data_IF_904642316583
#
_entry.id   IF_904642316583
#
_cell.length_a   1.000
_cell.length_b   1.000
_cell.length_c   1.000
_cell.angle_alpha   90.00
_cell.angle_beta   90.00
_cell.angle_gamma   90.00
#
_symmetry.space_group_name_H-M   'P 1'
#
loop_
_entity.id
_entity.type
_entity.pdbx_description
1 polymer ?
#
# COMPACT_ATOMS: atom_id res chain seq x y z
N UNK A 1 22.58 17.56 -67.43
CA UNK A 1 23.00 16.95 -66.48
C UNK A 1 23.28 17.74 -65.25
N UNK A 2 22.63 17.92 -64.12
CA UNK A 2 22.83 18.58 -62.78
C UNK A 2 22.68 17.39 -61.77
N UNK A 3 23.94 17.31 -61.22
CA UNK A 3 23.73 16.70 -59.71
C UNK A 3 23.32 17.24 -58.98
N UNK A 4 22.24 16.46 -58.32
CA UNK A 4 21.51 17.68 -57.21
C UNK A 4 22.48 16.87 -55.84
N UNK A 5 23.06 17.60 -55.02
CA UNK A 5 23.61 17.99 -53.81
C UNK A 5 23.16 17.14 -52.28
N UNK A 6 23.25 15.42 -52.66
CA UNK A 6 22.69 15.03 -51.32
C UNK A 6 22.66 15.03 -49.77
N UNK A 7 23.73 16.80 -49.49
CA UNK A 7 24.19 16.83 -48.27
C UNK A 7 23.06 17.37 -47.28
N UNK A 8 21.85 18.04 -47.72
CA UNK A 8 21.26 19.17 -47.06
C UNK A 8 20.20 18.15 -46.77
N UNK A 9 19.68 16.79 -46.28
CA UNK A 9 18.64 16.53 -45.75
C UNK A 9 18.73 15.63 -44.66
N UNK A 10 19.79 15.72 -44.27
CA UNK A 10 20.11 15.01 -43.26
C UNK A 10 20.35 15.87 -41.66
N UNK A 11 20.22 17.05 -42.06
CA UNK A 11 20.31 18.11 -40.97
C UNK A 11 18.61 18.73 -40.23
N UNK A 12 17.80 18.48 -41.59
CA UNK A 12 16.98 19.03 -40.74
C UNK A 12 15.78 18.14 -40.04
N UNK A 13 16.13 16.75 -40.64
CA UNK A 13 15.47 15.96 -39.60
C UNK A 13 15.77 15.49 -38.18
N UNK A 14 17.03 16.11 -38.08
CA UNK A 14 17.43 15.43 -37.03
C UNK A 14 17.26 17.21 -35.62
N UNK A 15 17.09 17.92 -36.22
CA UNK A 15 16.30 19.12 -35.35
C UNK A 15 14.88 19.35 -34.89
N UNK A 16 14.29 18.93 -35.86
CA UNK A 16 12.16 18.17 -35.90
C UNK A 16 12.25 17.50 -34.82
N UNK A 17 13.12 16.39 -35.09
CA UNK A 17 13.35 15.10 -33.94
C UNK A 17 13.23 15.69 -32.40
N UNK A 18 14.42 16.54 -32.25
CA UNK A 18 14.70 17.06 -31.01
C UNK A 18 14.10 17.62 -30.51
N UNK A 19 13.09 18.37 -30.80
CA UNK A 19 12.21 19.45 -30.76
C UNK A 19 11.01 18.92 -30.41
N UNK A 20 10.73 17.80 -31.23
CA UNK A 20 9.34 17.29 -30.84
C UNK A 20 9.56 16.28 -29.61
N UNK A 21 10.33 15.54 -29.45
CA UNK A 21 11.06 14.93 -27.80
C UNK A 21 10.84 15.52 -26.93
N UNK A 22 11.54 17.42 -26.89
CA UNK A 22 11.84 18.20 -25.59
C UNK A 22 10.13 19.11 -25.92
N UNK A 23 8.97 18.75 -26.55
CA UNK A 23 7.91 19.72 -26.47
C UNK A 23 7.00 18.26 -25.93
N UNK A 24 7.30 17.22 -26.43
CA UNK A 24 6.32 15.97 -25.65
C UNK A 24 6.98 16.34 -24.53
N UNK A 25 8.18 15.99 -23.91
CA UNK A 25 8.98 15.93 -22.32
C UNK A 25 8.18 16.79 -21.64
N UNK A 26 8.21 18.33 -22.05
CA UNK A 26 7.54 19.58 -21.53
C UNK A 26 6.11 19.32 -21.11
N UNK A 27 5.24 18.77 -22.17
CA UNK A 27 3.94 18.71 -22.34
C UNK A 27 3.38 17.50 -21.17
N UNK A 28 4.22 16.46 -21.36
CA UNK A 28 4.75 15.61 -19.98
C UNK A 28 4.44 15.87 -18.52
N UNK A 29 5.38 16.91 -18.14
CA UNK A 29 5.61 17.41 -17.34
C UNK A 29 4.08 18.64 -16.80
N UNK A 30 4.05 18.75 -17.62
CA UNK A 30 2.89 19.72 -18.10
C UNK A 30 0.96 19.72 -17.37
N UNK A 31 1.65 17.89 -16.67
CA UNK A 31 0.26 17.12 -16.59
C UNK A 31 0.24 16.52 -15.25
N UNK A 32 1.46 16.83 -14.41
CA UNK A 32 1.06 16.36 -13.18
C UNK A 32 0.31 17.70 -12.45
N UNK A 33 -0.95 17.14 -11.81
CA UNK A 33 -1.23 18.30 -11.32
C UNK A 33 -0.89 17.71 -9.58
N UNK A 34 -0.68 18.62 -8.75
CA UNK A 34 0.04 18.85 -7.62
C UNK A 34 -1.25 19.12 -6.81
N UNK A 35 -1.29 18.16 -4.99
CA UNK A 35 -1.92 18.35 -4.33
C UNK A 35 -1.39 19.75 -3.47
N UNK A 36 -2.67 20.60 -2.80
CA UNK A 36 -2.65 21.39 -2.24
C UNK A 36 -3.24 21.12 -0.74
N UNK A 37 -3.36 20.26 -0.71
CA UNK A 37 -4.22 20.08 0.78
C UNK A 37 -3.04 19.02 1.53
N UNK A 38 -3.19 19.14 2.59
CA UNK A 38 -2.24 18.26 3.26
C UNK A 38 -2.70 17.12 3.69
N UNK A 39 -1.75 16.00 3.03
CA UNK A 39 -1.88 14.77 3.07
C UNK A 39 -2.16 13.95 4.10
N UNK A 40 -3.05 12.63 3.50
CA UNK A 40 -3.43 11.59 5.14
C UNK A 40 -2.06 11.20 5.33
N UNK A 41 -0.85 11.31 6.73
CA UNK A 41 0.28 10.84 6.59
C UNK A 41 0.12 9.88 8.16
N UNK A 42 0.67 9.13 8.19
CA UNK A 42 0.69 8.03 9.27
C UNK A 42 1.58 7.01 9.65
N UNK A 43 1.89 6.34 10.72
CA UNK A 43 2.21 5.10 10.73
C UNK A 43 1.70 4.05 11.57
N UNK A 44 2.42 3.08 11.45
CA UNK A 44 1.84 1.56 12.19
C UNK A 44 2.21 1.87 13.35
N UNK A 45 1.67 1.88 14.47
CA UNK A 45 1.47 2.42 15.55
C UNK A 45 1.43 0.75 16.40
N UNK A 46 2.36 0.91 17.55
CA UNK A 46 1.96 -0.34 18.57
C UNK A 46 0.72 -0.38 19.56
N UNK A 47 0.18 -1.07 19.67
CA UNK A 47 -1.32 -1.25 20.61
C UNK A 47 -0.79 -1.99 22.15
N UNK A 48 0.88 -2.08 22.24
CA UNK A 48 1.18 -3.30 23.88
C UNK A 48 0.68 -1.94 24.91
N UNK A 49 0.39 -0.90 25.06
CA UNK A 49 -0.29 -0.22 26.21
C UNK A 49 -1.97 0.00 25.61
N UNK A 50 -2.54 -0.89 25.18
CA UNK A 50 -3.76 -0.72 24.58
C UNK A 50 -4.37 0.19 23.42
N UNK A 51 -5.46 -0.07 22.30
CA UNK A 51 -5.99 0.29 21.14
C UNK A 51 -5.81 1.92 21.19
N UNK A 52 -6.30 2.21 21.90
CA UNK A 52 -6.59 3.81 22.22
C UNK A 52 -4.96 4.36 22.51
N UNK A 53 -4.19 4.10 23.00
CA UNK A 53 -3.09 4.86 23.01
C UNK A 53 -2.37 4.55 21.62
N UNK A 54 -2.78 4.06 20.81
CA UNK A 54 -1.91 4.43 19.26
C UNK A 54 -2.23 5.86 18.89
N UNK A 55 -3.89 5.99 19.08
CA UNK A 55 -4.47 7.31 18.80
C UNK A 55 -3.62 8.52 19.22
N UNK A 56 -3.66 8.57 20.76
CA UNK A 56 -2.91 9.39 21.23
C UNK A 56 -1.68 9.78 20.67
N UNK A 57 -0.86 7.95 20.94
CA UNK A 57 0.69 8.48 19.97
C UNK A 57 0.48 9.12 18.60
N UNK A 58 0.12 8.42 17.79
CA UNK A 58 0.14 9.16 16.75
C UNK A 58 -0.29 10.28 16.45
N UNK A 59 -1.44 11.36 17.48
CA UNK A 59 -1.24 12.70 17.61
C UNK A 59 -0.48 13.21 17.80
N UNK A 60 0.11 12.95 18.58
CA UNK A 60 1.60 13.58 19.58
C UNK A 60 2.43 13.53 18.19
N UNK A 61 2.45 12.70 17.20
CA UNK A 61 3.69 12.75 16.06
C UNK A 61 2.60 13.62 14.69
N UNK A 62 1.88 13.95 14.82
CA UNK A 62 1.46 15.50 13.97
C UNK A 62 0.56 14.50 12.69
N UNK A 63 0.19 12.95 13.30
CA UNK A 63 -0.59 11.98 11.99
C UNK A 63 -1.93 12.65 11.99
N UNK A 64 -2.77 12.31 11.17
CA UNK A 64 -3.90 12.01 10.66
C UNK A 64 -4.73 11.08 10.15
N UNK A 65 -3.89 10.20 10.24
CA UNK A 65 -3.76 8.68 9.23
C UNK A 65 -3.38 7.86 10.44
N UNK A 66 -3.55 6.36 10.73
CA UNK A 66 -2.97 5.39 11.78
C UNK A 66 -3.27 4.10 11.05
N UNK A 67 -2.27 3.83 11.53
CA UNK A 67 -2.29 1.57 11.47
C UNK A 67 -1.85 0.83 12.36
N UNK A 68 -2.76 -0.04 13.01
CA UNK A 68 -2.58 -0.99 14.17
C UNK A 68 -3.12 -2.46 13.57
N UNK A 69 -2.33 -3.13 14.62
CA UNK A 69 -3.05 -4.34 14.62
C UNK A 69 -4.33 -4.32 15.41
N UNK A 70 -5.14 -5.38 15.62
CA UNK A 70 -6.26 -5.24 16.47
C UNK A 70 -6.16 -6.66 17.51
N UNK A 71 -5.02 -7.29 17.46
CA UNK A 71 -4.76 -8.63 18.70
C UNK A 71 -3.15 -8.37 18.17
N UNK A 72 -2.44 -9.58 19.18
CA UNK A 72 -1.02 -9.96 19.27
C UNK A 72 -0.81 -10.72 18.15
N UNK A 73 -0.28 -10.36 16.86
CA UNK A 73 0.25 -10.70 15.06
C UNK A 73 0.82 -12.23 15.23
N UNK A 74 1.70 -12.63 16.38
CA UNK A 74 2.72 -13.78 16.63
C UNK A 74 1.97 -15.24 17.18
N UNK A 75 0.67 -14.70 17.33
CA UNK A 75 0.18 -16.22 17.76
C UNK A 75 -1.75 -16.04 17.25
N UNK A 76 -1.98 -17.21 16.77
CA UNK A 76 -3.37 -17.46 16.57
C UNK A 76 -4.45 -17.76 17.41
N UNK A 77 -3.99 -17.20 19.06
CA UNK A 77 -5.32 -17.20 19.76
C UNK A 77 -5.79 -15.76 19.56
N UNK A 78 -7.16 -16.32 19.36
CA UNK A 78 -8.48 -14.58 18.48
C UNK A 78 -8.37 -14.47 20.08
N UNK A 79 -8.53 -12.74 20.11
CA UNK A 79 -9.24 -12.34 21.09
C UNK A 79 -10.84 -11.27 21.19
N UNK A 80 -11.67 -10.82 21.92
CA UNK A 80 -12.53 -10.51 22.05
C UNK A 80 -12.71 -9.27 22.77
N UNK A 81 -12.57 -7.99 21.92
CA UNK A 81 -12.94 -6.85 22.51
C UNK A 81 -13.95 -6.78 23.61
N UNK A 82 -13.77 -5.89 24.49
CA UNK A 82 -14.62 -5.64 25.69
C UNK A 82 -14.95 -4.32 25.14
N UNK A 83 -16.00 -4.39 25.82
CA UNK A 83 -17.08 -2.96 25.66
C UNK A 83 -15.99 -1.51 26.07
N UNK A 84 -15.40 -1.98 27.01
CA UNK A 84 -14.39 -0.48 27.89
C UNK A 84 -13.34 -0.38 26.45
N UNK A 85 -12.44 -1.47 26.18
CA UNK A 85 -12.02 -0.93 24.94
C UNK A 85 -12.32 -0.33 24.00
N UNK A 86 -13.42 -0.95 23.45
CA UNK A 86 -14.21 0.07 22.47
C UNK A 86 -14.42 1.52 22.98
N UNK A 87 -15.44 1.56 23.78
CA UNK A 87 -15.57 3.24 24.44
C UNK A 87 -13.93 3.94 24.29
N UNK A 88 -13.03 3.13 24.90
CA UNK A 88 -11.67 3.76 24.76
C UNK A 88 -11.48 4.06 23.16
N UNK A 89 -11.31 3.74 22.85
CA UNK A 89 -10.99 3.61 21.46
C UNK A 89 -11.43 4.67 20.72
N UNK A 90 -13.40 4.60 20.78
CA UNK A 90 -13.95 5.75 20.71
C UNK A 90 -13.70 7.00 21.09
N UNK A 91 -13.37 7.31 21.98
CA UNK A 91 -13.04 8.15 22.69
C UNK A 91 -11.78 8.63 22.26
N UNK A 92 -10.39 8.27 22.24
CA UNK A 92 -9.70 8.72 21.66
C UNK A 92 -9.18 9.30 20.30
N UNK A 93 -10.71 8.70 19.86
CA UNK A 93 -11.11 9.05 18.03
C UNK A 93 -11.41 10.09 18.23
N UNK A 94 -12.30 10.39 18.50
CA UNK A 94 -13.28 11.65 18.71
C UNK A 94 -12.06 12.93 19.12
N UNK A 95 -11.20 12.70 20.26
CA UNK A 95 -10.51 13.53 20.90
C UNK A 95 -8.77 13.71 20.11
N UNK A 96 -8.46 12.90 19.38
CA UNK A 96 -7.73 12.98 18.32
C UNK A 96 -8.16 13.78 17.29
N UNK A 97 -9.42 13.75 16.78
CA UNK A 97 -9.95 13.77 15.18
C UNK A 97 -9.52 12.90 14.11
N UNK A 98 -8.35 11.79 14.57
CA UNK A 98 -8.35 10.66 13.57
C UNK A 98 -8.91 9.76 12.86
N UNK A 99 -9.90 9.99 11.78
CA UNK A 99 -10.46 9.42 11.19
C UNK A 99 -10.29 8.27 10.18
N UNK A 100 -8.92 8.62 9.63
CA UNK A 100 -8.37 7.95 8.35
C UNK A 100 -7.72 6.51 9.23
N UNK A 101 -8.04 5.42 9.36
CA UNK A 101 -7.84 3.94 10.22
C UNK A 101 -7.27 3.27 9.61
N UNK A 102 -6.37 2.58 9.14
CA UNK A 102 -6.35 0.66 8.81
C UNK A 102 -6.21 0.03 9.98
N UNK A 103 -6.42 -1.21 10.00
CA UNK A 103 -5.77 -2.39 10.90
C UNK A 103 -5.29 -3.42 9.43
N UNK A 104 -4.49 -3.89 9.95
CA UNK A 104 -3.10 -4.53 9.42
C UNK A 104 -3.73 -6.30 10.28
N UNK A 105 -3.99 -7.16 9.20
CA UNK A 105 -4.10 -8.89 9.53
C UNK A 105 -2.85 -9.19 9.90
N UNK A 106 -2.67 -10.44 10.82
CA UNK A 106 -1.63 -11.13 11.01
C UNK A 106 -0.90 -11.51 10.08
N UNK A 107 0.48 -11.58 10.10
CA UNK A 107 1.48 -12.30 8.89
C UNK A 107 1.18 -13.84 9.46
N UNK A 108 0.65 -14.40 9.85
CA UNK A 108 0.29 -16.01 10.27
C UNK A 108 -0.58 -16.45 8.90
N UNK A 109 -1.68 -15.42 8.57
CA UNK A 109 -2.78 -16.01 7.55
C UNK A 109 -2.07 -15.82 6.51
N UNK A 110 -2.51 -17.02 5.85
CA UNK A 110 -2.31 -17.73 4.09
C UNK A 110 -3.71 -18.06 3.85
N UNK A 111 -3.96 -17.66 3.04
CA UNK A 111 -5.10 -17.91 2.13
C UNK A 111 -5.37 -18.42 1.20
N UNK A 112 -3.89 -18.59 0.68
CA UNK A 112 -3.60 -19.61 -0.13
C UNK A 112 -2.76 -21.32 0.13
N UNK A 113 -2.83 -20.97 1.08
CA UNK A 113 -1.90 -22.44 1.39
C UNK A 113 -2.44 -23.32 1.03
N UNK A 114 -1.90 -24.86 1.20
CA UNK A 114 -2.42 -25.97 0.80
C UNK A 114 -3.06 -26.85 1.98
N UNK A 115 -2.24 -26.35 2.72
CA UNK A 115 -2.37 -27.37 4.07
C UNK A 115 -3.96 -26.90 5.21
N UNK A 116 -5.06 -27.73 4.99
CA UNK A 116 -6.40 -27.63 5.48
C UNK A 116 -6.09 -27.02 6.67
N UNK A 117 -5.45 -27.17 7.98
CA UNK A 117 -5.32 -26.71 8.96
C UNK A 117 -5.23 -25.23 9.18
N UNK A 118 -4.12 -25.12 8.49
CA UNK A 118 -3.79 -23.53 8.32
C UNK A 118 -4.57 -22.96 7.68
N UNK A 119 -5.21 -23.12 6.52
CA UNK A 119 -5.84 -22.55 5.72
C UNK A 119 -7.45 -22.21 6.34
N UNK A 120 -7.95 -23.17 7.26
CA UNK A 120 -9.41 -23.29 8.12
C UNK A 120 -8.33 -21.96 9.28
N UNK A 121 -7.32 -22.34 9.77
CA UNK A 121 -7.21 -21.08 10.97
C UNK A 121 -7.16 -20.05 10.12
N UNK A 122 -6.31 -19.75 9.11
CA UNK A 122 -6.19 -18.10 8.21
C UNK A 122 -7.40 -17.88 7.83
N UNK A 123 -8.60 -18.27 8.23
CA UNK A 123 -9.80 -18.19 7.13
C UNK A 123 -10.68 -17.84 8.67
N UNK A 124 -10.15 -18.16 9.49
CA UNK A 124 -10.96 -17.90 10.76
C UNK A 124 -10.79 -16.49 11.40
N UNK A 125 -9.09 -16.56 11.65
CA UNK A 125 -8.34 -15.43 11.84
C UNK A 125 -8.31 -13.76 11.14
N UNK A 126 -8.76 -13.92 9.83
CA UNK A 126 -9.26 -13.12 8.79
C UNK A 126 -10.79 -12.38 9.22
N UNK A 127 -11.60 -13.32 9.26
CA UNK A 127 -12.82 -13.50 9.84
C UNK A 127 -12.97 -12.81 11.22
N UNK A 128 -12.23 -13.18 12.11
CA UNK A 128 -12.20 -12.31 13.81
C UNK A 128 -11.09 -10.92 13.12
N UNK A 129 -11.26 -10.47 12.48
CA UNK A 129 -10.09 -9.16 12.20
C UNK A 129 -10.98 -8.64 11.73
N UNK A 130 -11.25 -8.66 10.64
CA UNK A 130 -12.81 -8.02 10.37
C UNK A 130 -14.06 -7.70 11.15
N UNK A 131 -14.52 -8.85 12.05
CA UNK A 131 -15.44 -8.29 13.13
C UNK A 131 -14.66 -7.59 14.02
N UNK A 132 -13.69 -7.48 14.46
CA UNK A 132 -12.94 -6.80 15.74
C UNK A 132 -13.00 -5.12 14.83
N UNK A 133 -12.15 -4.98 13.91
CA UNK A 133 -12.15 -3.78 12.95
C UNK A 133 -13.60 -3.22 12.72
N UNK A 134 -14.72 -3.85 12.60
CA UNK A 134 -16.25 -3.50 12.85
C UNK A 134 -16.36 -2.89 13.89
N UNK A 135 -16.26 -3.59 15.24
CA UNK A 135 -16.40 -3.09 16.53
C UNK A 135 -15.67 -1.89 16.82
N UNK A 136 -14.68 -1.45 16.04
CA UNK A 136 -13.95 -0.64 16.25
C UNK A 136 -14.10 0.82 15.43
N UNK A 137 -14.69 0.54 14.31
CA UNK A 137 -15.78 1.00 13.30
C UNK A 137 -14.21 1.81 11.97
N UNK A 138 -13.04 0.67 12.25
CA UNK A 138 -12.55 0.50 11.21
C UNK A 138 -12.82 0.46 10.00
N UNK A 139 -12.65 1.49 8.86
CA UNK A 139 -13.14 0.93 7.60
C UNK A 139 -11.98 0.19 6.48
N UNK A 140 -10.74 -0.28 7.28
CA UNK A 140 -9.75 -0.93 6.45
C UNK A 140 -8.93 -2.05 7.11
N UNK A 141 -9.59 -3.07 6.51
CA UNK A 141 -8.56 -4.32 7.10
C UNK A 141 -7.51 -4.95 5.76
N UNK A 142 -5.99 -4.42 6.04
CA UNK A 142 -4.99 -5.02 5.23
C UNK A 142 -4.72 -6.62 5.18
N UNK A 143 -4.62 -6.91 4.10
CA UNK A 143 -4.24 -8.55 4.38
C UNK A 143 -3.09 -8.66 2.65
N UNK A 144 -1.87 -9.25 3.01
CA UNK A 144 -1.12 -9.95 2.44
C UNK A 144 -1.59 -11.37 1.55
N UNK A 145 -2.19 -11.61 0.94
CA UNK A 145 -3.17 -12.38 -0.21
C UNK A 145 -2.69 -14.01 0.10
N UNK A 146 -1.42 -14.06 0.18
CA UNK A 146 -0.76 -15.29 0.90
C UNK A 146 0.55 -16.07 -0.10
N UNK A 147 0.42 -17.05 0.35
CA UNK A 147 1.36 -17.67 -0.88
C UNK A 147 1.21 -19.23 -1.30
N UNK A 148 1.26 -19.91 -2.26
CA UNK A 148 0.57 -20.76 -2.91
C UNK A 148 1.53 -22.03 -2.59
N UNK A 149 2.60 -22.02 -2.01
CA UNK A 149 3.72 -22.89 -1.35
C UNK A 149 3.51 -24.13 -2.31
N UNK A 150 3.95 -23.78 -3.91
CA UNK A 150 4.31 -24.83 -4.69
C UNK A 150 3.09 -25.05 -5.66
N UNK A 151 1.89 -24.87 -4.94
CA UNK A 151 0.55 -26.27 -6.07
C UNK A 151 0.16 -25.19 -6.83
N UNK A 152 0.93 -23.80 -7.21
CA UNK A 152 0.83 -23.35 -8.56
C UNK A 152 0.24 -21.82 -8.43
N UNK A 153 0.10 -20.44 -9.01
CA UNK A 153 -0.43 -19.63 -8.78
C UNK A 153 -2.09 -19.52 -9.15
N UNK A 154 -2.34 -20.06 -9.95
CA UNK A 154 -3.73 -19.98 -10.30
C UNK A 154 -4.60 -20.72 -9.47
N UNK A 155 -4.26 -21.28 -8.87
CA UNK A 155 -5.30 -22.25 -8.04
C UNK A 155 -5.00 -21.34 -6.44
N UNK A 156 -3.96 -20.86 -6.25
CA UNK A 156 -3.63 -19.97 -4.80
C UNK A 156 -4.64 -18.76 -5.31
N UNK A 157 -4.53 -18.19 -6.31
CA UNK A 157 -5.52 -17.11 -6.71
C UNK A 157 -7.29 -17.48 -6.54
N UNK A 158 -7.60 -18.53 -7.16
CA UNK A 158 -8.76 -19.47 -6.92
C UNK A 158 -8.97 -19.46 -5.33
N UNK A 159 -8.38 -20.21 -4.72
CA UNK A 159 -8.35 -20.29 -3.27
C UNK A 159 -8.38 -19.21 -2.18
N UNK A 160 -7.75 -18.02 -2.59
CA UNK A 160 -7.75 -16.35 -2.26
C UNK A 160 -9.14 -16.28 -2.46
N UNK A 161 -9.55 -16.01 -3.52
CA UNK A 161 -10.95 -15.44 -3.39
C UNK A 161 -11.94 -16.23 -3.13
N UNK A 162 -11.86 -17.49 -3.07
CA UNK A 162 -13.41 -18.21 -2.25
C UNK A 162 -12.91 -18.42 -1.08
N UNK A 163 -11.67 -18.11 -0.79
CA UNK A 163 -12.04 -17.95 1.05
C UNK A 163 -12.15 -16.97 1.55
N UNK A 164 -12.31 -15.55 0.43
CA UNK A 164 -13.06 -14.02 0.67
C UNK A 164 -14.47 -14.48 0.29
N UNK A 165 -15.06 -15.02 -0.16
CA UNK A 165 -16.27 -14.67 -0.70
C UNK A 165 -16.98 -15.68 0.84
N UNK A 166 -16.36 -16.79 1.03
CA UNK A 166 -17.18 -17.29 2.10
C UNK A 166 -17.30 -16.90 3.42
N UNK A 167 -15.89 -16.05 4.12
CA UNK A 167 -15.78 -15.21 4.40
C UNK A 167 -16.79 -13.77 4.50
N UNK A 168 -17.27 -13.05 3.89
CA UNK A 168 -17.29 -12.11 3.25
C UNK A 168 -19.39 -12.73 3.52
N UNK A 169 -19.79 -13.84 3.09
CA UNK A 169 -21.25 -14.63 3.17
C UNK A 169 -21.17 -14.54 4.88
N UNK A 170 -20.38 -15.37 5.71
CA UNK A 170 -20.55 -15.49 7.00
C UNK A 170 -20.36 -14.00 7.90
N UNK A 171 -20.26 -12.54 7.34
CA UNK A 171 -20.08 -11.05 7.93
C UNK A 171 -21.16 -10.38 6.63
N UNK A 172 -22.50 -10.49 6.44
CA UNK A 172 -23.20 -9.88 5.45
C UNK A 172 -23.38 -8.78 6.01
N UNK A 173 -23.31 -8.03 7.29
CA UNK A 173 -23.41 -6.97 8.24
C UNK A 173 -22.08 -6.34 8.40
N UNK A 174 -20.99 -6.60 8.17
CA UNK A 174 -19.62 -6.19 8.25
C UNK A 174 -19.38 -5.24 6.98
N UNK A 175 -19.37 -3.88 7.05
CA UNK A 175 -19.10 -2.73 5.57
C UNK A 175 -17.70 -2.33 5.84
N UNK A 176 -16.61 -3.13 6.26
CA UNK A 176 -15.45 -3.15 6.19
C UNK A 176 -14.94 -3.36 4.82
N UNK A 177 -13.87 -2.79 4.57
CA UNK A 177 -13.08 -2.89 3.27
C UNK A 177 -12.18 -3.74 3.37
N UNK A 178 -11.96 -4.73 2.66
CA UNK A 178 -10.53 -5.56 3.07
C UNK A 178 -9.77 -5.24 1.60
N UNK A 179 -8.43 -4.81 1.96
CA UNK A 179 -7.60 -4.03 1.11
C UNK A 179 -6.43 -5.57 0.80
N UNK A 180 -6.14 -5.71 -0.45
CA UNK A 180 -5.10 -6.62 -1.07
C UNK A 180 -3.91 -6.07 -1.48
N UNK A 181 -3.02 -6.41 -0.24
CA UNK A 181 -1.55 -5.95 -0.39
C UNK A 181 -0.73 -6.04 -1.06
N UNK A 182 -0.27 -5.17 -2.56
CA UNK A 182 0.58 -5.83 -2.98
C UNK A 182 1.81 -6.26 -2.28
N UNK A 183 2.42 -7.08 -2.63
CA UNK A 183 3.90 -7.82 -2.23
C UNK A 183 5.39 -8.03 -3.12
N UNK A 184 6.20 -8.45 -2.07
CA UNK A 184 7.47 -8.65 -2.90
C UNK A 184 7.84 -9.70 -3.88
N UNK A 185 6.48 -10.52 -3.75
CA UNK A 185 6.64 -11.53 -4.51
C UNK A 185 7.94 -13.03 -4.15
N UNK A 186 8.53 -12.70 -2.60
CA UNK A 186 9.42 -13.53 -1.53
C UNK A 186 8.71 -15.23 -1.99
N UNK A 187 9.72 -16.04 -2.30
CA UNK A 187 9.45 -17.28 -2.60
C UNK A 187 8.05 -17.56 -3.36
N UNK A 188 7.05 -17.96 -3.23
CA UNK A 188 5.51 -18.17 -3.42
C UNK A 188 4.60 -17.38 -2.87
N UNK A 189 4.56 -16.31 -2.88
CA UNK A 189 4.42 -14.93 -2.81
C UNK A 189 3.25 -14.42 -3.86
N UNK A 190 1.74 -14.86 -3.38
CA UNK A 190 1.00 -13.91 -4.31
C UNK A 190 0.74 -12.46 -4.48
N UNK A 191 0.33 -11.76 -5.28
CA UNK A 191 -0.09 -10.48 -5.13
C UNK A 191 1.36 -9.27 -5.76
N UNK A 192 2.21 -10.00 -6.23
CA UNK A 192 3.51 -9.18 -6.80
C UNK A 192 3.46 -8.29 -7.89
N UNK A 193 2.37 -9.23 -8.46
CA UNK A 193 2.13 -8.01 -10.04
C UNK A 193 0.65 -7.66 -9.62
N UNK A 194 0.46 -6.55 -10.27
CA UNK A 194 -0.64 -6.14 -10.98
C UNK A 194 -1.92 -6.98 -11.56
N UNK A 195 -1.56 -7.73 -11.87
CA UNK A 195 -2.47 -8.60 -12.98
C UNK A 195 -3.17 -9.60 -11.81
N UNK A 196 -2.24 -10.44 -10.84
CA UNK A 196 -2.61 -11.19 -10.10
C UNK A 196 -3.40 -10.47 -8.43
N UNK A 197 -3.49 -9.83 -8.49
CA UNK A 197 -4.30 -8.50 -7.61
C UNK A 197 -5.82 -8.72 -8.12
N UNK A 198 -5.85 -8.07 -9.41
CA UNK A 198 -6.96 -8.29 -10.27
C UNK A 198 -7.94 -9.18 -10.99
N UNK A 199 -6.99 -10.46 -10.91
CA UNK A 199 -7.45 -11.54 -10.92
C UNK A 199 -7.71 -12.53 -10.22
N UNK A 200 -7.83 -12.16 -8.50
CA UNK A 200 -8.14 -12.10 -7.05
C UNK A 200 -9.07 -11.21 -6.59
N UNK A 201 -9.26 -10.14 -7.53
CA UNK A 201 -10.24 -8.97 -7.36
C UNK A 201 -11.98 -9.81 -7.70
N UNK A 202 -10.96 -9.86 -9.56
CA UNK A 202 -12.47 -10.18 -10.25
C UNK A 202 -13.24 -11.35 -9.65
N UNK A 203 -12.53 -12.27 -9.36
CA UNK A 203 -13.59 -13.64 -8.67
C UNK A 203 -13.99 -13.50 -7.30
N UNK A 204 -13.73 -12.31 -6.40
CA UNK A 204 -14.90 -11.40 -5.65
C UNK A 204 -16.38 -10.99 -6.01
N UNK A 205 -16.82 -11.89 -5.43
CA UNK A 205 -18.27 -11.81 -5.24
C UNK A 205 -18.85 -10.16 -4.85
N UNK A 206 -18.37 -9.75 -3.75
CA UNK A 206 -18.69 -8.43 -3.28
C UNK A 206 -17.73 -7.18 -3.20
N UNK A 207 -17.90 -6.52 -4.68
CA UNK A 207 -16.87 -5.78 -5.15
C UNK A 207 -16.48 -4.73 -4.07
N UNK A 208 -17.77 -4.13 -3.92
CA UNK A 208 -17.57 -2.97 -2.79
C UNK A 208 -16.85 -3.00 -1.70
N UNK A 209 -16.16 -4.81 -1.06
CA UNK A 209 -15.75 -4.75 -0.04
C UNK A 209 -14.17 -5.00 0.07
N UNK A 210 -13.60 -4.98 -1.31
CA UNK A 210 -12.60 -4.97 -1.56
C UNK A 210 -12.01 -3.93 -2.34
N UNK A 211 -10.85 -4.07 -2.16
CA UNK A 211 -9.83 -3.08 -2.65
C UNK A 211 -8.16 -2.96 -2.37
N UNK A 212 -7.64 -2.28 -2.46
CA UNK A 212 -5.97 -2.72 -2.76
C UNK A 212 -5.29 -1.50 -1.67
N UNK A 213 -4.33 -2.11 -1.09
CA UNK A 213 -2.76 -1.25 -0.40
C UNK A 213 -1.44 -1.36 -1.06
N UNK A 214 -1.50 -0.38 -1.22
CA UNK A 214 -0.36 -0.41 -2.29
C UNK A 214 1.09 -0.02 -1.54
N UNK A 215 2.06 -0.94 -1.74
CA UNK A 215 3.33 -0.30 -0.37
C UNK A 215 4.36 -0.44 -1.56
N UNK A 216 5.06 0.55 -1.64
CA UNK A 216 6.40 1.13 -1.85
C UNK A 216 7.38 0.36 -2.42
N UNK A 217 7.97 -0.17 -1.22
CA UNK A 217 9.23 -1.69 -0.83
C UNK A 217 8.81 -2.92 -2.13
N UNK A 218 7.31 -2.90 -1.65
CA UNK A 218 6.79 -4.33 -1.99
C UNK A 218 6.94 -4.38 -3.96
N UNK A 219 5.99 -3.25 -4.22
CA UNK A 219 6.18 -3.01 -6.36
C UNK A 219 7.71 -2.92 -6.54
N UNK A 220 8.52 -2.13 -5.59
CA UNK A 220 9.72 -1.97 -6.01
C UNK A 220 10.54 -3.13 -5.84
N UNK A 221 10.38 -3.81 -5.12
CA UNK A 221 11.24 -5.34 -5.23
C UNK A 221 10.51 -6.65 -5.98
N UNK A 222 9.21 -6.11 -6.01
CA UNK A 222 8.44 -6.94 -7.37
C UNK A 222 8.92 -6.85 -8.86
N UNK A 223 9.70 -5.49 -9.23
CA UNK A 223 10.45 -5.26 -10.25
C UNK A 223 9.90 -3.59 -10.83
N UNK A 224 9.04 -3.07 -10.11
CA UNK A 224 8.56 -1.77 -10.43
C UNK A 224 9.20 -0.90 -9.86
N UNK A 225 9.98 -0.15 -11.28
CA UNK A 225 10.93 1.15 -11.05
C UNK A 225 10.02 2.00 -10.45
N UNK A 226 10.11 2.85 -9.94
CA UNK A 226 9.45 3.98 -9.39
C UNK A 226 10.49 4.84 -9.06
N UNK A 227 11.49 5.34 -9.38
CA UNK A 227 12.47 5.96 -9.15
C UNK A 227 12.91 7.37 -9.42
N UNK A 228 11.96 7.55 -10.78
CA UNK A 228 11.93 8.49 -11.80
C UNK A 228 11.17 9.14 -11.50
N UNK A 229 10.81 9.90 -13.02
CA UNK A 229 9.46 10.70 -12.79
C UNK A 229 8.35 9.79 -14.04
N UNK A 230 9.35 9.50 -14.92
CA UNK A 230 8.88 8.95 -15.86
C UNK A 230 8.87 7.08 -15.96
N UNK A 231 9.55 5.99 -15.20
CA UNK A 231 9.12 5.31 -14.55
C UNK A 231 8.19 5.08 -13.16
N UNK A 232 7.71 6.05 -12.32
CA UNK A 232 6.91 6.38 -11.47
C UNK A 232 5.36 6.37 -12.14
N UNK A 233 5.64 7.35 -13.29
CA UNK A 233 4.36 7.65 -13.83
C UNK A 233 4.05 6.38 -14.93
N UNK A 234 4.94 5.38 -15.05
CA UNK A 234 4.72 3.99 -15.77
C UNK A 234 3.64 3.05 -15.30
N UNK A 235 4.61 3.01 -14.17
CA UNK A 235 3.97 2.14 -12.68
C UNK A 235 2.36 2.68 -12.26
N UNK A 236 2.49 3.37 -12.26
CA UNK A 236 1.16 4.35 -12.17
C UNK A 236 0.50 3.93 -12.96
N UNK A 237 0.35 4.56 -13.99
CA UNK A 237 -0.34 4.43 -15.15
C UNK A 237 -0.69 2.99 -15.38
N UNK A 238 0.12 2.19 -15.32
CA UNK A 238 0.03 0.00 -15.52
C UNK A 238 -1.17 0.25 -14.33
N UNK A 239 -0.69 0.63 -13.20
CA UNK A 239 -2.03 0.19 -12.20
C UNK A 239 -3.05 0.66 -12.28
N UNK A 240 -3.57 1.73 -12.92
CA UNK A 240 -4.75 2.25 -13.18
C UNK A 240 -5.39 1.41 -14.32
N UNK A 241 -4.46 1.20 -15.00
CA UNK A 241 -4.98 0.20 -16.13
C UNK A 241 -5.52 -1.13 -15.66
N UNK A 242 -4.80 -2.11 -15.02
CA UNK A 242 -4.84 -3.01 -14.44
C UNK A 242 -6.03 -3.14 -13.13
N UNK A 243 -6.00 -2.49 -12.45
CA UNK A 243 -6.57 -2.30 -11.21
C UNK A 243 -7.56 -1.35 -11.43
N UNK A 244 -7.34 0.00 -11.70
CA UNK A 244 -8.07 1.17 -11.23
C UNK A 244 -7.64 2.03 -10.17
N UNK A 245 -7.18 2.85 -10.10
CA UNK A 245 -6.91 3.69 -9.23
C UNK A 245 -7.46 4.17 -8.04
N UNK A 246 -9.25 4.09 -8.23
CA UNK A 246 -10.43 4.29 -7.59
C UNK A 246 -10.23 2.90 -6.44
N UNK A 247 -9.70 1.91 -6.54
CA UNK A 247 -9.60 0.94 -5.61
C UNK A 247 -8.23 0.92 -5.01
N UNK A 248 -7.73 1.90 -5.10
CA UNK A 248 -6.50 2.12 -3.93
C UNK A 248 -7.17 2.80 -2.78
N UNK A 249 -7.04 2.06 -2.05
CA UNK A 249 -7.52 2.81 -0.42
C UNK A 249 -6.44 3.30 1.00
N UNK A 250 -5.32 2.88 0.27
CA UNK A 250 -4.20 3.29 1.69
C UNK A 250 -2.85 3.05 0.30
N UNK A 251 -1.46 3.32 0.61
CA UNK A 251 -0.66 3.39 0.34
C UNK A 251 0.67 3.60 1.48
N UNK A 252 1.08 2.36 1.72
CA UNK A 252 2.01 2.42 2.56
C UNK A 252 3.47 2.62 1.86
N UNK A 253 3.88 3.84 2.63
CA UNK A 253 5.28 4.53 2.15
C UNK A 253 6.84 3.60 3.09
N UNK A 254 6.97 2.88 2.24
CA UNK A 254 8.46 1.96 2.58
C UNK A 254 9.39 2.15 2.03
N UNK A 255 10.84 2.86 2.05
CA UNK A 255 11.90 2.58 1.37
C UNK A 255 12.44 1.26 1.26
N UNK A 256 12.91 0.37 0.00
CA UNK A 256 13.30 -0.78 -0.04
C UNK A 256 15.25 -0.78 0.74
N UNK A 257 15.49 -1.75 1.80
CA UNK A 257 16.60 -2.42 1.51
C UNK A 257 16.86 -3.46 0.67
N UNK A 258 16.61 -2.99 -0.30
CA UNK A 258 16.48 -4.74 -1.66
C UNK A 258 16.73 -3.90 -2.70
N UNK A 259 17.40 -4.43 -4.08
CA UNK A 259 17.26 -3.75 -5.17
C UNK A 259 16.12 -4.01 -5.27
N UNK A 260 15.68 -3.06 -7.24
CA UNK A 260 14.95 -3.45 -7.71
C UNK A 260 14.81 -4.96 -8.03
N UNK A 261 13.38 -5.53 -8.28
CA UNK A 261 13.20 -6.75 -8.77
C UNK A 261 13.66 -7.67 -7.96
N UNK A 262 14.20 -7.56 -6.73
CA UNK A 262 14.68 -8.40 -5.76
C UNK A 262 14.47 -9.97 -5.04
N UNK A 263 12.66 -9.44 -4.83
CA UNK A 263 11.73 -10.04 -4.67
C UNK A 263 12.02 -10.51 -2.81
N UNK A 264 12.43 -9.73 -2.18
CA UNK A 264 13.01 -9.92 -0.92
C UNK A 264 11.90 -8.29 -0.14
N UNK A 265 11.23 -8.56 0.94
CA UNK A 265 10.42 -7.81 1.49
C UNK A 265 11.53 -7.37 2.89
N UNK A 266 11.97 -5.97 2.63
CA UNK A 266 12.77 -5.69 3.54
C UNK A 266 12.82 -4.06 3.66
N UNK A 267 11.67 -3.67 4.19
CA UNK A 267 11.54 -2.02 4.28
C UNK A 267 13.27 -1.61 4.95
N UNK A 268 12.89 -0.02 4.44
CA UNK A 268 14.10 0.88 4.86
C UNK A 268 13.56 2.14 5.20
N UNK A 269 14.17 3.16 5.93
CA UNK A 269 13.82 4.77 6.30
C UNK A 269 13.51 5.40 4.57
N UNK A 270 12.78 5.71 4.85
CA UNK A 270 12.43 6.46 3.67
C UNK A 270 13.30 7.82 3.30
N UNK A 271 14.14 7.61 1.62
CA UNK A 271 14.91 7.81 0.93
C UNK A 271 16.46 7.49 1.80
N UNK A 272 16.27 6.52 2.11
CA UNK A 272 17.85 5.66 2.59
C UNK A 272 17.92 4.22 2.33
N UNK A 273 17.26 4.09 1.12
CA UNK A 273 17.29 2.68 0.73
C UNK A 273 17.30 2.84 -0.92
N UNK A 274 16.98 2.07 -1.89
CA UNK A 274 17.14 1.28 -3.21
C UNK A 274 15.83 2.48 -3.88
N UNK A 275 14.90 2.78 -3.02
CA UNK A 275 13.92 3.51 -3.49
C UNK A 275 14.54 5.22 -3.76
N UNK A 276 15.23 5.81 -2.68
CA UNK A 276 15.07 6.78 -2.59
C UNK A 276 14.26 8.13 -2.86
N UNK A 277 14.56 9.04 -2.22
CA UNK A 277 13.66 10.31 -1.48
C UNK A 277 13.34 10.84 -2.86
N UNK A 278 13.39 10.56 -4.06
CA UNK A 278 12.43 11.35 -5.07
C UNK A 278 10.94 10.78 -5.78
N UNK A 279 10.88 9.48 -5.49
CA UNK A 279 9.48 8.69 -5.43
C UNK A 279 8.93 8.88 -4.05
N UNK A 280 8.84 9.33 -3.24
CA UNK A 280 8.16 10.02 -1.75
C UNK A 280 8.05 11.28 -2.02
N UNK A 281 8.80 12.10 -2.67
CA UNK A 281 8.75 13.41 -2.86
C UNK A 281 7.36 13.32 -4.17
N UNK A 282 7.32 12.63 -5.56
CA UNK A 282 6.57 12.81 -6.18
C UNK A 282 5.23 11.86 -5.56
N UNK A 283 4.88 11.25 -4.97
CA UNK A 283 3.71 10.18 -3.88
C UNK A 283 2.98 11.19 -2.91
N UNK A 284 3.99 12.19 -2.46
CA UNK A 284 3.35 13.19 -1.55
C UNK A 284 2.66 14.48 -2.25
N UNK A 285 3.34 14.38 -3.29
CA UNK A 285 2.79 15.71 -4.20
C UNK A 285 1.60 15.70 -5.04
N UNK A 286 1.57 14.18 -5.47
CA UNK A 286 0.69 13.43 -6.53
C UNK A 286 -0.80 14.00 -5.83
N UNK A 287 -1.60 14.62 -6.62
CA UNK A 287 -3.14 14.82 -6.53
C UNK A 287 -4.01 13.57 -6.70
N UNK A 288 -3.67 12.46 -7.32
CA UNK A 288 -4.36 11.07 -7.81
C UNK A 288 -4.54 10.47 -6.35
N UNK A 289 -3.44 11.09 -5.39
CA UNK A 289 -3.66 10.13 -4.21
C UNK A 289 -3.72 11.26 -2.82
N UNK A 290 -4.39 12.47 -3.28
CA UNK A 290 -4.27 13.15 -1.59
C UNK A 290 -5.20 13.07 -0.90
N UNK A 291 -6.36 12.26 -1.00
CA UNK A 291 -7.21 11.56 -0.37
C UNK A 291 -7.11 10.13 0.19
N UNK A 292 -5.72 9.74 -0.12
CA UNK A 292 -5.72 8.30 0.10
C UNK A 292 -4.37 8.44 1.52
N UNK A 293 -4.95 7.75 2.24
CA UNK A 293 -4.04 7.53 3.26
C UNK A 293 -2.70 7.39 3.08
N UNK A 294 -1.59 7.29 3.26
CA UNK A 294 -0.23 7.33 3.67
C UNK A 294 0.20 6.67 4.77
N UNK A 295 0.59 5.55 5.12
CA UNK A 295 1.19 5.04 6.39
C UNK A 295 2.69 4.67 6.39
N UNK A 296 3.32 4.53 7.08
CA UNK A 296 4.93 4.27 6.80
C UNK A 296 5.25 3.01 8.06
N UNK A 297 5.58 2.29 7.64
CA UNK A 297 6.09 0.79 8.29
C UNK A 297 7.17 0.60 8.51
N UNK A 298 7.85 1.73 8.59
CA UNK A 298 9.50 1.34 8.71
C UNK A 298 10.22 1.27 10.17
N UNK A 299 11.41 0.38 9.76
CA UNK A 299 12.24 -0.36 11.05
C UNK A 299 11.96 0.41 11.69
N UNK A 300 11.59 -0.10 13.57
CA UNK A 300 11.58 0.55 14.57
C UNK A 300 12.94 0.31 15.28
N UNK A 301 13.85 1.33 15.91
CA UNK A 301 14.82 1.42 16.68
C UNK A 301 14.25 0.92 17.92
N UNK A 302 15.13 0.19 19.02
CA UNK A 302 14.69 -0.39 20.15
C UNK A 302 15.26 0.75 21.37
N UNK A 303 16.45 1.33 20.60
CA UNK A 303 16.89 2.37 21.61
C UNK A 303 17.75 3.50 20.60
N UNK A 304 17.79 4.59 20.50
CA UNK A 304 18.40 5.70 20.20
C UNK A 304 17.55 6.86 19.37
N UNK A 305 17.18 7.36 18.05
CA UNK A 305 15.89 8.17 18.03
C UNK A 305 15.23 7.99 17.44
N UNK A 306 13.98 8.16 17.63
CA UNK A 306 12.70 7.97 17.33
C UNK A 306 12.28 8.17 15.73
N UNK A 307 12.51 6.98 15.50
CA UNK A 307 12.55 6.43 13.62
C UNK A 307 11.21 6.61 12.51
N UNK A 308 9.97 6.34 13.73
CA UNK A 308 8.90 7.31 12.84
C UNK A 308 8.65 8.41 12.77
N UNK A 309 8.74 9.21 14.00
CA UNK A 309 8.69 10.71 13.91
C UNK A 309 9.74 11.28 13.03
N UNK A 310 11.28 10.65 12.52
CA UNK A 310 12.25 11.43 11.68
C UNK A 310 11.78 11.13 10.04
N UNK A 311 10.87 9.60 9.83
CA UNK A 311 10.01 9.41 8.66
C UNK A 311 9.33 10.20 8.13
N UNK A 312 8.53 10.47 9.18
CA UNK A 312 7.04 11.35 9.49
C UNK A 312 7.45 12.48 8.60
N UNK A 313 8.42 13.27 9.36
CA UNK A 313 8.99 14.69 9.54
C UNK A 313 10.03 14.86 7.85
N UNK A 314 10.22 14.12 7.76
CA UNK A 314 11.28 13.80 6.31
C UNK A 314 9.73 13.91 5.41
N UNK A 315 8.83 12.86 5.18
CA UNK A 315 8.06 13.14 4.20
C UNK A 315 7.03 14.41 3.92
N UNK A 316 6.92 14.81 5.25
CA UNK A 316 6.02 16.29 5.27
C UNK A 316 7.34 17.34 4.86
N UNK A 317 8.44 17.45 4.92
CA UNK A 317 9.02 18.12 4.45
C UNK A 317 8.78 18.22 3.05
N UNK A 318 8.73 16.94 2.17
CA UNK A 318 9.17 16.93 0.79
C UNK A 318 7.57 17.30 0.06
N UNK A 319 6.70 18.02 0.72
CA UNK A 319 5.09 18.61 0.33
C UNK A 319 5.77 19.45 -0.04
N UNK A 320 5.29 20.77 -0.96
CA UNK A 320 5.39 21.58 -2.01
C UNK A 320 4.78 22.28 -1.31
N UNK A 321 5.63 23.55 -0.51
CA UNK A 321 4.97 24.77 -0.15
C UNK A 321 4.17 25.54 -1.12
N UNK A 322 2.98 25.86 -0.43
CA UNK A 322 2.18 27.22 -1.64
C UNK A 322 2.52 28.84 -1.79
#
# INVERSE_FOLDING_TARGET
MSVVNARNIFWTHRVLFSGQIRFQMKKAESTMKYSKASPLLGAHFSIAKGLHHALYESKTYGCNALQIFTKNTITWKERTLTREEINRFDQAREQTGITSIASHSSYLINLATPERKKHAMSCNALKQELIRSSMLDIPFVILHPGAHLGKGRDKGIEKIALSINEIFSQTPDIQIRLLLETTAGQGSGLGHTFEELASIMEKIENQNRVGICLDTSHVFAAGYDIRTPESYRKATDAFDAIIGLENLYVIHLNDSKKELGSRVDRHEHIGKGYIGIKTFELLMNDIRFENVPKIIETPKQKYGPDTDKMNLNRLRSLVFKQ
#
